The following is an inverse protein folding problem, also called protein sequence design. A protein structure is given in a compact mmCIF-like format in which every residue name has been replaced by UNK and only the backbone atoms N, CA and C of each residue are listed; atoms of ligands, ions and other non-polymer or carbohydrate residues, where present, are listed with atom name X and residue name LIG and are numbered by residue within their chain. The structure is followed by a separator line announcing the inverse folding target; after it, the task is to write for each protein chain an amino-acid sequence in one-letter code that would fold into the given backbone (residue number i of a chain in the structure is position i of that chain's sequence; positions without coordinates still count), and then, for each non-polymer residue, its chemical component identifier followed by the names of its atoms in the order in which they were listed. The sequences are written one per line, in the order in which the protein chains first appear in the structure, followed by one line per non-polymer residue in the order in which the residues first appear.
data_IF_913262470875
#
_entry.id   IF_913262470875
#
_cell.length_a   1.000
_cell.length_b   1.000
_cell.length_c   1.000
_cell.angle_alpha   90.00
_cell.angle_beta   90.00
_cell.angle_gamma   90.00
#
_symmetry.space_group_name_H-M   'P 1'
#
loop_
_entity.id
_entity.type
_entity.pdbx_description
1 polymer ?
#
# COMPACT_ATOMS: atom_id res chain seq x y z
N UNK A 1 10.56 -4.73 -7.75
CA UNK A 1 11.92 -5.44 -6.69
C UNK A 1 11.29 -6.52 -5.45
N UNK A 2 10.28 -6.03 -4.92
CA UNK A 2 9.76 -6.46 -3.76
C UNK A 2 8.55 -7.77 -3.94
N UNK A 3 7.93 -7.67 -5.22
CA UNK A 3 6.99 -8.50 -5.43
C UNK A 3 7.40 -9.67 -5.28
N UNK A 4 8.62 -10.43 -5.94
CA UNK A 4 8.83 -12.17 -5.71
C UNK A 4 9.00 -12.62 -4.80
N UNK A 5 10.18 -11.63 -4.03
CA UNK A 5 10.06 -12.13 -2.41
C UNK A 5 8.97 -12.31 -1.64
N UNK A 6 8.26 -11.57 -1.65
CA UNK A 6 6.57 -11.36 -1.04
C UNK A 6 5.70 -12.58 -1.39
N UNK A 7 5.70 -12.85 -2.88
CA UNK A 7 5.11 -13.90 -3.18
C UNK A 7 5.75 -15.55 -2.90
N UNK A 8 7.28 -15.80 -3.00
CA UNK A 8 7.78 -16.26 -2.22
C UNK A 8 7.60 -16.64 -0.75
N UNK A 9 7.47 -15.67 0.30
CA UNK A 9 7.39 -15.94 1.57
C UNK A 9 5.63 -16.27 1.75
N UNK A 10 4.80 -15.71 0.87
CA UNK A 10 3.37 -16.33 0.97
C UNK A 10 3.16 -17.13 0.75
N UNK A 11 4.18 -18.02 -0.47
CA UNK A 11 3.96 -19.78 -0.57
C UNK A 11 4.70 -20.75 0.40
N UNK A 12 5.87 -19.68 1.28
CA UNK A 12 5.99 -20.61 2.08
C UNK A 12 5.29 -20.48 3.58
N UNK A 13 4.18 -19.83 3.55
CA UNK A 13 3.86 -19.53 4.81
C UNK A 13 2.23 -20.34 4.55
N UNK A 14 1.84 -20.11 3.28
CA UNK A 14 -0.06 -20.41 3.37
C UNK A 14 0.13 -21.66 2.18
N UNK A 15 1.30 -22.03 1.88
CA UNK A 15 1.39 -23.25 1.11
C UNK A 15 0.14 -23.18 0.04
N UNK A 16 0.25 -21.73 -1.22
CA UNK A 16 -0.56 -21.71 -1.86
C UNK A 16 0.26 -20.43 -2.59
N UNK A 17 -0.34 -19.44 -3.62
CA UNK A 17 0.13 -18.46 -4.31
C UNK A 17 -1.07 -17.61 -3.87
N UNK A 18 -0.44 -16.20 -4.08
CA UNK A 18 -1.17 -15.22 -3.32
C UNK A 18 -2.21 -14.83 -4.97
N UNK A 19 -3.56 -15.05 -4.88
CA UNK A 19 -4.63 -14.20 -5.67
C UNK A 19 -3.77 -13.10 -6.14
N UNK A 20 -3.33 -12.20 -5.32
CA UNK A 20 -3.03 -10.22 -5.47
C UNK A 20 -2.20 -9.94 -4.86
N UNK A 21 -1.37 -9.33 -5.36
CA UNK A 21 -0.56 -8.81 -5.20
C UNK A 21 -0.75 -7.06 -5.18
N UNK A 22 -0.94 -6.59 -4.00
CA UNK A 22 -1.10 -4.70 -4.21
C UNK A 22 -0.28 -3.87 -3.40
N UNK A 23 -0.25 -2.75 -3.88
CA UNK A 23 0.56 -1.30 -3.23
C UNK A 23 -0.15 -0.40 -3.04
N UNK A 24 -0.01 0.01 -1.99
CA UNK A 24 -0.58 1.81 -1.40
C UNK A 24 1.13 2.23 -1.02
N UNK A 25 0.98 3.52 -1.59
CA UNK A 25 1.91 4.54 -1.37
C UNK A 25 1.42 5.15 0.39
N UNK A 26 2.49 5.59 1.00
CA UNK A 26 2.21 6.53 2.06
C UNK A 26 2.25 7.91 1.09
N UNK A 27 2.27 9.27 2.03
CA UNK A 27 1.17 10.06 1.32
C UNK A 27 1.96 11.38 2.51
N UNK A 28 3.13 12.47 2.03
CA UNK A 28 2.97 13.90 2.54
C UNK A 28 2.09 14.79 2.23
N UNK A 29 1.77 15.79 2.90
CA UNK A 29 0.94 16.69 3.24
C UNK A 29 1.94 18.42 2.72
N UNK A 30 1.74 18.89 1.10
CA UNK A 30 2.42 20.00 1.09
C UNK A 30 1.90 21.03 1.74
N UNK A 31 0.31 21.06 1.98
CA UNK A 31 -0.03 22.27 2.15
C UNK A 31 -1.80 22.06 2.54
N UNK A 32 -2.44 22.54 3.27
CA UNK A 32 -3.96 22.29 3.94
C UNK A 32 -3.88 21.13 4.93
N UNK A 33 -3.26 21.36 5.85
CA UNK A 33 -3.17 20.60 7.43
C UNK A 33 -4.42 20.64 8.43
N UNK A 34 -5.32 20.04 8.56
CA UNK A 34 -6.87 20.04 9.38
C UNK A 34 -7.96 21.13 8.75
N UNK A 35 -7.41 20.71 7.24
CA UNK A 35 -8.84 21.61 6.54
C UNK A 35 -10.11 20.31 6.10
N UNK A 36 -9.59 19.11 5.59
CA UNK A 36 -9.97 18.24 5.20
C UNK A 36 -11.16 17.42 5.71
N UNK A 37 -11.25 17.53 7.13
CA UNK A 37 -12.02 17.14 8.12
C UNK A 37 -12.62 18.13 7.95
N UNK A 38 -12.44 19.35 7.56
CA UNK A 38 -13.68 20.43 7.36
C UNK A 38 -14.38 20.87 5.98
N UNK A 39 -14.18 19.94 5.09
CA UNK A 39 -14.62 19.90 3.80
C UNK A 39 -13.75 20.54 2.91
N UNK A 40 -12.26 20.81 3.14
CA UNK A 40 -11.50 22.63 2.80
C UNK A 40 -10.11 21.85 1.43
N UNK A 41 -9.84 22.41 0.34
CA UNK A 41 -8.68 21.75 -0.02
C UNK A 41 -7.61 21.12 0.54
N UNK A 42 -7.10 20.36 -0.24
CA UNK A 42 -6.02 19.82 0.33
C UNK A 42 -4.82 19.30 -0.72
N UNK A 43 -3.52 19.72 -0.80
CA UNK A 43 -2.66 18.87 -1.71
C UNK A 43 -1.49 18.32 -0.94
N UNK A 44 -1.75 16.78 -1.02
CA UNK A 44 -1.19 15.90 -0.72
C UNK A 44 0.41 15.19 -2.33
N UNK A 45 1.32 14.80 -1.36
CA UNK A 45 1.59 14.40 -2.34
C UNK A 45 2.20 12.79 -2.07
N UNK A 46 2.09 11.42 -3.06
CA UNK A 46 2.01 10.04 -2.47
C UNK A 46 3.88 10.39 -2.51
N UNK A 47 4.21 9.43 -1.52
CA UNK A 47 5.79 9.01 -1.83
C UNK A 47 6.18 7.53 -1.85
N UNK A 48 7.76 7.45 -2.63
CA UNK A 48 7.90 6.39 -2.81
C UNK A 48 8.25 4.92 -1.41
N UNK A 49 7.87 5.77 0.13
CA UNK A 49 7.25 4.92 1.00
C UNK A 49 5.97 4.09 0.46
N UNK A 50 5.80 2.91 0.32
CA UNK A 50 4.68 1.88 -0.03
C UNK A 50 4.63 0.92 1.20
N UNK A 51 3.09 0.90 1.16
CA UNK A 51 2.80 -0.68 1.89
C UNK A 51 2.60 -1.80 0.63
N UNK A 52 3.11 -2.93 0.92
CA UNK A 52 2.09 -4.22 -0.45
C UNK A 52 2.21 -5.56 0.34
N UNK A 53 1.49 -5.95 -0.21
CA UNK A 53 0.73 -7.05 0.25
C UNK A 53 0.38 -8.13 -0.70
N UNK A 54 -0.03 -9.04 -0.12
CA UNK A 54 -0.24 -10.38 -0.89
C UNK A 54 -1.60 -11.03 -0.26
N UNK A 55 -2.19 -11.49 -0.96
CA UNK A 55 -3.28 -11.66 -0.36
C UNK A 55 -4.19 -13.03 -1.66
N UNK A 56 -4.90 -14.07 -0.95
CA UNK A 56 -5.61 -15.28 -1.70
C UNK A 56 -6.83 -14.86 -0.97
N UNK A 57 -8.25 -16.33 -1.63
CA UNK A 57 -9.31 -16.18 -1.23
C UNK A 57 -9.22 -17.42 0.04
N UNK A 58 -10.08 -17.51 0.95
CA UNK A 58 -9.74 -18.44 1.87
C UNK A 58 -10.92 -19.83 1.27
#
# INVERSE_FOLDING_TARGET
MYEQSLSDGFIEIFDCKPDIISTAPGRVNLIGDHTDYNQGFVLPAAIHMTTTIAVSRR
#
